data_IF_461759384368
#
_entry.id   IF_461759384368
#
_cell.length_a   1.000
_cell.length_b   1.000
_cell.length_c   1.000
_cell.angle_alpha   90.00
_cell.angle_beta   90.00
_cell.angle_gamma   90.00
#
_symmetry.space_group_name_H-M   'P 1'
#
loop_
_entity.id
_entity.type
_entity.pdbx_description
1 polymer ?
#
# COMPACT_ATOMS: atom_id res chain seq x y z
N UNK A 1 8.70 3.85 -15.79
CA UNK A 1 8.15 3.84 -14.45
C UNK A 1 6.89 4.59 -14.44
N UNK A 2 5.38 4.21 -13.88
CA UNK A 2 4.46 4.34 -13.67
C UNK A 2 3.80 4.12 -12.18
N UNK A 3 3.55 4.95 -11.37
CA UNK A 3 3.58 4.90 -9.83
C UNK A 3 1.84 5.41 -9.94
N UNK A 4 0.75 4.43 -9.19
CA UNK A 4 -0.22 5.29 -8.65
C UNK A 4 0.01 5.14 -7.32
N UNK A 5 0.16 6.28 -6.53
CA UNK A 5 0.15 6.83 -5.11
C UNK A 5 -0.73 7.40 -4.59
N UNK A 6 -2.27 7.01 -3.47
CA UNK A 6 -2.65 6.59 -2.59
C UNK A 6 -2.89 6.60 -1.16
N UNK A 7 -2.72 8.07 -0.72
CA UNK A 7 -2.67 8.14 0.92
C UNK A 7 -3.98 8.04 1.66
N UNK A 8 -4.29 8.51 3.16
CA UNK A 8 -5.57 8.60 2.97
C UNK A 8 -6.97 7.80 2.97
N UNK A 9 -6.45 6.78 2.90
CA UNK A 9 -7.90 5.68 2.90
C UNK A 9 -8.78 5.60 4.04
N UNK A 10 -8.09 6.40 5.45
CA UNK A 10 -8.85 6.00 6.85
C UNK A 10 -10.12 5.18 6.73
N UNK A 11 -9.92 3.54 6.26
CA UNK A 11 -10.68 2.62 6.20
C UNK A 11 -11.93 2.71 5.34
N UNK A 12 -11.70 2.99 4.27
CA UNK A 12 -12.99 3.50 3.16
C UNK A 12 -12.70 2.56 2.31
N UNK A 13 -13.35 1.31 2.48
CA UNK A 13 -13.23 0.22 1.54
C UNK A 13 -13.86 0.64 0.10
N UNK A 14 -14.88 1.23 0.19
CA UNK A 14 -14.69 2.02 -1.56
C UNK A 14 -14.31 3.24 -1.77
N UNK A 15 -13.26 3.50 -1.03
CA UNK A 15 -11.98 4.58 -1.94
C UNK A 15 -11.04 3.64 -1.93
N UNK A 16 -10.35 2.42 -1.12
CA UNK A 16 -9.42 1.32 -1.48
C UNK A 16 -10.13 0.14 -2.82
N UNK A 17 -11.65 0.09 -3.38
CA UNK A 17 -12.21 -0.31 -4.63
C UNK A 17 -12.05 0.44 -5.36
N UNK A 18 -12.14 1.94 -5.76
CA UNK A 18 -12.07 2.62 -6.40
C UNK A 18 -10.58 2.58 -6.98
N UNK A 19 -9.48 3.16 -6.10
CA UNK A 19 -8.39 2.92 -6.56
C UNK A 19 -7.59 1.67 -7.39
N UNK A 20 -8.32 0.79 -6.74
CA UNK A 20 -7.92 -0.87 -7.16
C UNK A 20 -8.29 -0.78 -8.38
N UNK A 21 -9.84 -0.56 -8.75
CA UNK A 21 -10.35 0.16 -10.36
C UNK A 21 -9.46 0.62 -10.91
N UNK A 22 -8.86 2.02 -10.50
CA UNK A 22 -8.07 2.36 -11.52
C UNK A 22 -6.80 1.68 -11.76
N UNK A 23 -6.33 1.23 -10.59
CA UNK A 23 -4.64 0.29 -10.64
C UNK A 23 -5.39 -0.47 -12.08
N UNK A 24 -5.91 -1.33 -11.87
CA UNK A 24 -6.49 -2.17 -12.70
C UNK A 24 -6.45 -1.96 -13.92
N UNK A 25 -7.17 -0.74 -14.42
CA UNK A 25 -7.33 -0.25 -15.74
C UNK A 25 -6.16 0.88 -16.36
N UNK A 26 -5.56 0.85 -15.24
CA UNK A 26 -4.13 2.17 -16.03
C UNK A 26 -3.02 1.35 -15.96
N UNK A 27 -3.01 -0.37 -15.55
CA UNK A 27 -2.10 -0.87 -15.25
C UNK A 27 -0.66 -0.27 -14.89
N UNK A 28 -0.14 0.76 -13.82
CA UNK A 28 1.28 1.14 -13.38
C UNK A 28 1.85 -0.22 -13.47
N UNK A 29 3.46 0.13 -12.93
CA UNK A 29 4.30 -0.54 -12.59
C UNK A 29 3.92 -0.93 -11.63
N UNK A 30 3.76 -0.13 -10.26
CA UNK A 30 3.92 -0.24 -8.76
C UNK A 30 2.17 0.36 -8.06
N UNK A 31 1.99 -0.09 -7.00
CA UNK A 31 1.39 0.83 -6.30
C UNK A 31 1.76 1.44 -5.45
N UNK A 32 1.74 2.88 -4.78
CA UNK A 32 2.31 3.24 -3.32
C UNK A 32 1.63 3.62 -2.32
N UNK A 33 1.31 2.73 -1.52
CA UNK A 33 0.05 3.76 -0.14
C UNK A 33 0.85 4.19 1.22
N UNK A 34 0.72 5.78 0.84
CA UNK A 34 1.35 6.56 2.14
C UNK A 34 0.39 7.18 2.89
N UNK A 35 0.34 5.86 4.40
CA UNK A 35 -0.23 5.95 5.60
C UNK A 35 -1.55 6.39 5.83
N UNK A 36 -2.55 6.33 7.04
CA UNK A 36 -3.33 6.52 7.51
C UNK A 36 -4.52 5.46 6.62
N UNK A 37 -3.92 3.87 6.63
CA UNK A 37 -4.85 3.15 5.94
C UNK A 37 -6.29 2.79 6.65
N UNK A 38 -5.68 2.66 8.08
CA UNK A 38 -6.89 2.11 9.52
C UNK A 38 -6.91 3.07 10.29
N UNK A 39 -7.10 2.28 11.44
CA UNK A 39 -7.38 3.02 12.74
C UNK A 39 -6.67 1.90 13.96
N UNK A 40 -6.12 1.96 13.83
CA UNK A 40 -4.58 0.94 14.69
C UNK A 40 -5.55 -0.54 14.82
N UNK A 41 -6.23 -0.87 13.74
CA UNK A 41 -6.50 -2.10 13.57
C UNK A 41 -5.51 -2.78 12.08
N UNK A 42 -4.15 -3.58 12.62
CA UNK A 42 -3.88 -4.13 11.70
C UNK A 42 -4.45 -5.08 11.24
N UNK A 43 -5.66 -6.28 11.29
CA UNK A 43 -6.08 -6.93 10.35
C UNK A 43 -6.84 -6.55 9.47
N UNK A 44 -7.09 -4.82 9.44
CA UNK A 44 -8.27 -3.99 8.67
C UNK A 44 -7.45 -3.85 7.83
N UNK A 45 -5.99 -2.55 7.97
CA UNK A 45 -5.04 -2.46 7.06
C UNK A 45 -4.47 -3.63 6.40
N UNK A 46 -4.52 -4.50 6.77
CA UNK A 46 -3.87 -5.26 5.69
C UNK A 46 -4.73 -6.30 4.81
N UNK A 47 -6.16 -5.89 5.52
CA UNK A 47 -7.39 -6.51 4.27
C UNK A 47 -7.55 -5.56 2.87
N UNK A 48 -7.33 -4.06 3.31
CA UNK A 48 -7.25 -2.74 2.36
C UNK A 48 -6.24 -3.10 1.74
N UNK A 49 -4.99 -3.00 2.13
CA UNK A 49 -3.91 -3.42 1.03
C UNK A 49 -3.90 -4.47 0.27
N UNK A 50 -4.51 -5.38 0.64
CA UNK A 50 -5.02 -6.98 -0.51
C UNK A 50 -5.70 -6.61 -1.25
N UNK A 51 -6.67 -5.57 -1.12
CA UNK A 51 -7.80 -5.62 -2.55
C UNK A 51 -6.95 -4.76 -3.38
N UNK A 52 -5.23 -3.69 -3.48
CA UNK A 52 -4.67 -3.21 -4.22
C UNK A 52 -3.86 -4.70 -4.68
N UNK A 53 -3.63 -5.32 -4.26
CA UNK A 53 -2.50 -6.36 -4.43
C UNK A 53 -2.78 -7.62 -5.29
N UNK A 54 -4.34 -7.64 -5.10
CA UNK A 54 -5.01 -8.95 -5.82
C UNK A 54 -5.60 -7.95 -7.45
N UNK A 55 -5.15 -6.68 -7.55
CA UNK A 55 -4.91 -6.63 -9.20
C UNK A 55 -3.81 -6.70 -9.86
N UNK A 56 -2.65 -7.86 -8.86
CA UNK A 56 -1.51 -7.94 -9.88
C UNK A 56 -0.60 -7.17 -9.65
N UNK A 57 -0.77 -6.21 -9.45
CA UNK A 57 0.49 -4.94 -9.65
C UNK A 57 1.08 -4.86 -7.76
N UNK A 58 2.08 -4.64 -8.58
CA UNK A 58 3.19 -4.78 -6.63
C UNK A 58 2.58 -4.04 -6.30
N UNK A 59 2.39 -4.29 -4.56
CA UNK A 59 1.71 -2.98 -3.40
C UNK A 59 2.73 -2.52 -2.79
N UNK A 60 3.37 -1.27 -2.60
CA UNK A 60 3.90 -1.13 -1.62
C UNK A 60 3.25 0.22 -0.58
N UNK A 61 3.63 0.09 0.76
CA UNK A 61 3.07 1.10 1.45
C UNK A 61 4.21 1.41 2.55
N UNK A 62 4.04 1.95 3.69
CA UNK A 62 4.34 2.84 4.26
C UNK A 62 3.10 3.10 5.18
N UNK A 63 3.26 3.01 6.83
CA UNK A 63 2.26 3.73 7.84
C UNK A 63 2.04 4.97 8.02
N UNK A 64 0.56 5.25 8.40
CA UNK A 64 0.48 6.66 9.04
C UNK A 64 0.69 6.57 10.45
N UNK A 65 0.15 7.36 11.49
CA UNK A 65 0.15 7.79 12.50
C UNK A 65 -1.24 7.33 13.00
N UNK A 66 -1.81 7.06 12.32
CA UNK A 66 -3.23 6.69 12.55
C UNK A 66 -3.45 4.69 12.59
N UNK A 67 -2.06 4.40 11.87
CA UNK A 67 -2.25 2.84 11.44
C UNK A 67 -1.96 2.13 12.74
N UNK A 68 -1.85 1.13 12.92
CA UNK A 68 -1.33 0.21 14.34
C UNK A 68 0.00 0.27 14.34
N UNK A 69 0.87 0.71 15.25
CA UNK A 69 2.48 0.38 15.42
C UNK A 69 2.47 -0.57 15.08
N UNK A 70 2.12 -2.25 15.10
CA UNK A 70 2.13 -3.59 14.59
C UNK A 70 2.53 -3.60 12.69
N UNK A 71 1.82 -2.57 12.28
CA UNK A 71 1.58 -2.56 10.79
C UNK A 71 3.31 -2.10 10.30
N UNK A 72 4.02 -1.11 11.10
CA UNK A 72 5.66 -0.60 10.90
C UNK A 72 5.94 -1.78 11.06
N UNK A 73 6.05 -2.98 11.48
CA UNK A 73 6.79 -4.10 11.57
C UNK A 73 6.53 -5.65 10.59
N UNK A 74 5.65 -4.92 10.05
CA UNK A 74 5.17 -6.15 9.15
C UNK A 74 5.95 -6.69 8.14
N UNK A 75 6.20 -7.76 8.17
CA UNK A 75 7.02 -8.63 7.01
C UNK A 75 6.36 -9.62 6.40
N UNK A 76 5.97 -9.17 5.17
CA UNK A 76 5.24 -10.11 4.18
C UNK A 76 5.96 -9.73 2.83
N UNK A 77 5.86 -10.77 1.67
CA UNK A 77 5.91 -10.58 -0.19
C UNK A 77 5.14 -8.99 -0.34
N UNK A 78 3.58 -9.41 -0.53
CA UNK A 78 2.94 -8.81 -0.99
C UNK A 78 1.23 -8.72 0.51
N UNK A 79 1.40 -7.48 0.45
CA UNK A 79 1.77 -6.05 0.31
C UNK A 79 3.54 -5.97 1.04
N UNK A 80 4.34 -4.92 0.25
CA UNK A 80 5.50 -4.79 1.07
C UNK A 80 5.50 -3.36 1.65
N UNK A 81 6.00 -3.67 3.24
CA UNK A 81 6.20 -2.47 4.02
C UNK A 81 7.74 -1.89 3.75
N UNK A 82 7.66 -0.59 3.44
CA UNK A 82 8.61 -0.04 3.15
C UNK A 82 9.32 1.09 4.41
N UNK A 83 8.69 0.88 5.36
CA UNK A 83 9.41 1.47 6.81
C UNK A 83 10.29 1.09 7.68
N UNK A 84 11.52 1.89 7.15
CA UNK A 84 13.04 2.01 7.48
C UNK A 84 13.64 0.73 6.67
N UNK A 85 13.22 0.74 5.59
CA UNK A 85 13.51 -0.03 4.41
C UNK A 85 13.59 0.45 3.04
N UNK A 86 14.37 0.27 2.18
CA UNK A 86 14.46 0.90 1.09
C UNK A 86 14.57 -0.62 0.01
N UNK A 87 14.22 -0.31 -1.36
CA UNK A 87 13.75 -1.86 -2.15
C UNK A 87 14.22 -0.78 -3.44
N UNK A 88 14.99 -2.13 -3.96
CA UNK A 88 14.99 -1.61 -5.88
C UNK A 88 14.39 -2.90 -6.09
N UNK A 89 13.18 -1.56 -6.96
CA UNK A 89 12.46 -2.07 -8.25
C UNK A 89 12.87 -1.40 -9.65
N UNK A 90 12.91 -2.22 -10.54
CA UNK A 90 13.32 -1.72 -11.89
C UNK A 90 14.68 -1.21 -11.66
N UNK A 91 15.69 -0.82 -11.21
CA UNK A 91 16.83 -0.29 -11.14
C UNK A 91 16.50 1.13 -10.11
N UNK A 92 15.12 1.41 -9.91
CA UNK A 92 15.13 2.63 -9.02
C UNK A 92 14.94 2.30 -7.29
N UNK A 93 15.53 3.14 -6.66
CA UNK A 93 15.47 2.99 -4.92
C UNK A 93 13.72 3.25 -4.26
N UNK A 94 13.76 2.76 -3.22
CA UNK A 94 12.14 3.46 -3.44
C UNK A 94 12.02 3.12 -1.61
N UNK A 95 12.28 4.35 -0.47
CA UNK A 95 12.67 4.47 0.87
C UNK A 95 11.06 5.24 1.29
N UNK A 96 11.15 5.44 3.06
CA UNK A 96 10.53 6.21 3.37
C UNK A 96 10.89 7.46 4.08
#
# INVERSE_FOLDING_TARGET
>A
MRIIAISDIHRSEAATLTAAAAVGREGPDLTLVAGDISHNDLDEALRLLKILCDTGVPTFFVPGNMDSPSLSKYRGDQPRNLHGDCVNFEGYSIDD
#
